data_IF_200111459009
#
_entry.id   IF_200111459009
#
_cell.length_a   1.000
_cell.length_b   1.000
_cell.length_c   1.000
_cell.angle_alpha   90.00
_cell.angle_beta   90.00
_cell.angle_gamma   90.00
#
_symmetry.space_group_name_H-M   'P 1'
#
loop_
_entity.id
_entity.type
_entity.pdbx_description
1 polymer ?
#
# COMPACT_ATOMS: atom_id res chain seq x y z
N UNK A 1 -25.03 13.81 8.83
CA UNK A 1 -24.18 14.52 8.14
C UNK A 1 -24.81 14.03 6.17
N UNK A 2 -24.40 14.94 5.23
CA UNK A 2 -24.62 14.73 4.00
C UNK A 2 -24.57 13.51 3.31
N UNK A 3 -25.71 12.97 2.88
CA UNK A 3 -25.60 11.78 1.87
C UNK A 3 -25.06 12.47 0.47
N UNK A 4 -24.03 11.97 -0.50
CA UNK A 4 -23.35 11.87 -1.52
C UNK A 4 -24.22 12.56 -2.73
N UNK A 5 -24.52 14.10 -2.62
CA UNK A 5 -25.73 14.49 -3.50
C UNK A 5 -24.68 14.64 -5.20
N UNK A 6 -25.35 13.09 -6.15
CA UNK A 6 -24.38 13.97 -7.33
C UNK A 6 -25.75 14.46 -8.32
N UNK A 7 -25.55 15.71 -7.87
CA UNK A 7 -26.32 16.42 -9.04
C UNK A 7 -25.88 16.68 -10.60
N UNK A 8 -26.20 16.96 -11.73
CA UNK A 8 -25.45 17.18 -13.19
C UNK A 8 -24.01 17.58 -12.94
N UNK A 9 -23.53 18.70 -12.72
CA UNK A 9 -22.46 19.48 -12.59
C UNK A 9 -21.74 18.03 -11.78
N UNK A 10 -22.03 17.94 -10.61
CA UNK A 10 -21.02 17.45 -9.85
C UNK A 10 -20.89 15.68 -10.57
N UNK A 11 -21.85 15.30 -11.39
CA UNK A 11 -21.18 13.92 -12.29
C UNK A 11 -19.90 14.02 -12.80
N UNK A 12 -20.76 15.29 -13.79
CA UNK A 12 -19.40 16.06 -15.03
C UNK A 12 -18.39 15.87 -14.24
N UNK A 13 -17.97 16.40 -13.31
CA UNK A 13 -16.37 16.85 -13.11
C UNK A 13 -16.13 15.42 -12.34
N UNK A 14 -16.98 14.23 -11.62
CA UNK A 14 -16.36 13.43 -11.05
C UNK A 14 -16.17 11.59 -12.25
N UNK A 15 -16.74 12.16 -13.49
CA UNK A 15 -16.28 11.48 -14.74
C UNK A 15 -14.85 11.85 -14.96
N UNK A 16 -14.54 13.35 -15.04
CA UNK A 16 -13.44 13.69 -15.19
C UNK A 16 -12.03 12.87 -14.18
N UNK A 17 -12.67 13.24 -13.21
CA UNK A 17 -11.80 12.69 -11.84
C UNK A 17 -11.36 10.86 -12.12
N UNK A 18 -12.71 10.09 -12.10
CA UNK A 18 -12.67 8.87 -12.60
C UNK A 18 -11.76 8.34 -14.21
N UNK A 19 -11.69 9.24 -15.37
CA UNK A 19 -11.01 9.13 -16.27
C UNK A 19 -9.41 9.37 -16.03
N UNK A 20 -8.62 10.49 -14.98
CA UNK A 20 -7.60 10.97 -14.60
C UNK A 20 -7.38 9.91 -13.78
N UNK A 21 -7.83 9.28 -13.15
CA UNK A 21 -7.52 7.65 -11.98
C UNK A 21 -7.31 6.82 -13.02
N UNK A 22 -7.80 6.51 -13.98
CA UNK A 22 -8.02 5.45 -15.02
C UNK A 22 -9.48 4.70 -14.92
N UNK A 23 -10.14 4.83 -13.93
CA UNK A 23 -11.92 4.10 -14.10
C UNK A 23 -12.14 4.94 -15.52
N UNK A 24 -13.01 3.67 -16.03
CA UNK A 24 -13.24 4.09 -17.02
C UNK A 24 -14.90 3.08 -16.83
N UNK A 25 -15.91 4.28 -17.42
CA UNK A 25 -17.40 3.70 -17.47
C UNK A 25 -18.00 2.92 -18.72
N UNK A 26 -17.13 2.28 -19.20
CA UNK A 26 -17.84 1.58 -20.50
C UNK A 26 -17.44 -0.14 -19.53
N UNK A 27 -18.73 -0.18 -19.32
CA UNK A 27 -19.78 -1.39 -18.09
C UNK A 27 -19.58 -2.52 -19.65
N UNK A 28 -18.96 -2.43 -20.53
CA UNK A 28 -19.35 -3.34 -21.50
C UNK A 28 -18.13 -4.11 -21.53
N UNK A 29 -16.89 -4.13 -20.89
CA UNK A 29 -15.86 -4.54 -20.67
C UNK A 29 -15.79 -5.14 -19.26
N UNK A 30 -15.59 -6.21 -19.13
CA UNK A 30 -15.80 -7.34 -17.60
C UNK A 30 -15.27 -6.22 -16.40
N UNK A 31 -13.90 -6.01 -16.80
CA UNK A 31 -12.71 -5.34 -15.95
C UNK A 31 -13.56 -3.78 -15.31
N UNK A 32 -14.58 -3.29 -16.16
CA UNK A 32 -14.87 -1.70 -15.60
C UNK A 32 -16.17 -2.20 -15.05
N UNK A 33 -16.45 -3.38 -14.47
CA UNK A 33 -18.17 -3.44 -13.91
C UNK A 33 -17.73 -3.58 -12.56
N UNK A 34 -16.54 -4.33 -12.26
CA UNK A 34 -16.11 -4.45 -10.88
C UNK A 34 -14.55 -4.00 -10.47
N UNK A 35 -14.74 -2.99 -9.22
CA UNK A 35 -13.68 -1.52 -8.89
C UNK A 35 -13.56 -1.88 -7.61
N UNK A 36 -11.85 -2.34 -6.92
CA UNK A 36 -11.12 -2.53 -5.96
C UNK A 36 -10.52 -1.59 -5.54
N UNK A 37 -11.35 -0.51 -4.47
CA UNK A 37 -10.12 0.24 -3.88
C UNK A 37 -9.46 -0.38 -2.77
N UNK A 38 -7.73 -0.50 -3.03
CA UNK A 38 -6.98 -0.61 -1.69
C UNK A 38 -6.92 0.46 -1.31
N UNK A 39 -7.60 1.09 -0.05
CA UNK A 39 -7.59 2.26 0.61
C UNK A 39 -7.35 1.80 1.83
N UNK A 40 -5.82 2.54 2.02
CA UNK A 40 -5.82 1.91 3.24
C UNK A 40 -4.36 2.67 4.45
N UNK A 41 -4.46 2.70 5.42
CA UNK A 41 -2.63 3.18 6.52
C UNK A 41 -1.52 2.89 5.39
N UNK A 42 -0.63 3.75 5.03
CA UNK A 42 0.37 3.02 4.49
C UNK A 42 1.25 1.99 5.18
N UNK A 43 1.82 0.89 4.74
CA UNK A 43 2.72 0.02 5.69
C UNK A 43 2.61 -0.97 6.09
N UNK A 44 0.99 -1.60 5.51
CA UNK A 44 -0.02 -2.86 6.06
C UNK A 44 0.25 -3.58 4.93
N UNK A 45 0.99 -3.45 3.74
CA UNK A 45 1.33 -4.89 3.26
C UNK A 45 -0.06 -4.82 1.51
N UNK A 46 -0.04 -3.08 1.73
CA UNK A 46 -0.96 -2.81 0.56
C UNK A 46 -0.53 -3.52 -0.96
N UNK A 47 0.90 -2.89 -1.35
CA UNK A 47 1.23 -3.09 -2.04
C UNK A 47 0.95 -4.55 -2.52
N UNK A 48 1.62 -5.73 -1.55
CA UNK A 48 1.00 -7.44 -1.66
C UNK A 48 0.18 -7.27 -2.71
N UNK A 49 -1.10 -7.13 -1.92
CA UNK A 49 -2.38 -7.16 -2.48
C UNK A 49 -2.48 -6.66 -3.91
N UNK A 50 -2.51 -5.00 -4.07
CA UNK A 50 -2.69 -4.81 -5.23
C UNK A 50 -1.53 -5.44 -6.54
N UNK A 51 -0.18 -5.87 -6.21
CA UNK A 51 0.28 -6.55 -7.00
C UNK A 51 -0.44 -7.80 -7.63
N UNK A 52 -1.12 -8.83 -6.18
CA UNK A 52 -1.72 -10.09 -6.34
C UNK A 52 -2.73 -9.99 -7.15
N UNK A 53 -3.50 -8.99 -6.93
CA UNK A 53 -4.68 -8.49 -7.69
C UNK A 53 -4.71 -8.10 -9.03
N UNK A 54 -3.48 -7.38 -9.30
CA UNK A 54 -3.08 -7.06 -10.76
C UNK A 54 -2.93 -8.46 -11.23
N UNK A 55 -1.88 -9.03 -10.78
CA UNK A 55 -1.38 -9.93 -11.75
C UNK A 55 -2.13 -11.42 -11.97
N UNK A 56 -3.51 -11.27 -11.03
CA UNK A 56 -4.36 -12.28 -10.92
C UNK A 56 -5.17 -11.98 -11.88
N UNK A 57 -5.71 -11.21 -12.17
CA UNK A 57 -7.47 -10.67 -12.33
C UNK A 57 -7.89 -9.27 -13.20
N UNK A 58 -6.37 -9.02 -13.63
CA UNK A 58 -6.53 -7.42 -14.29
C UNK A 58 -7.11 -7.17 -15.50
N UNK A 59 -7.93 -8.65 -15.86
CA UNK A 59 -8.85 -8.40 -17.29
C UNK A 59 -10.16 -8.44 -16.68
N UNK A 60 -10.06 -8.79 -15.19
CA UNK A 60 -11.88 -8.46 -14.21
C UNK A 60 -12.11 -8.43 -13.45
N UNK A 61 -11.19 -7.22 -12.84
CA UNK A 61 -11.17 -5.97 -12.04
C UNK A 61 -10.71 -4.53 -12.31
N UNK A 62 -11.04 -3.35 -11.92
CA UNK A 62 -10.30 -2.27 -11.98
C UNK A 62 -9.50 -1.86 -10.47
N UNK A 63 -8.24 -1.92 -10.41
CA UNK A 63 -7.33 -2.05 -8.90
C UNK A 63 -7.19 -0.30 -8.90
N UNK A 64 -7.70 0.30 -7.58
CA UNK A 64 -7.02 1.57 -7.53
C UNK A 64 -6.49 1.61 -6.05
N UNK A 65 -5.10 1.77 -6.06
CA UNK A 65 -4.61 1.94 -4.89
C UNK A 65 -4.01 3.72 -3.75
N UNK A 66 -4.70 3.63 -3.12
CA UNK A 66 -4.38 5.11 -2.10
C UNK A 66 -4.57 5.17 -0.93
N UNK A 67 -3.67 6.13 -0.26
CA UNK A 67 -3.65 5.84 1.15
C UNK A 67 -4.21 7.41 1.58
N UNK A 68 -4.33 8.25 0.94
CA UNK A 68 -5.54 9.29 1.58
C UNK A 68 -6.21 10.33 0.33
N UNK A 69 -6.57 11.22 0.38
CA UNK A 69 -7.08 12.62 -0.30
C UNK A 69 -5.81 13.17 -0.55
N UNK A 70 -4.65 13.54 0.23
CA UNK A 70 -3.57 14.17 -0.70
C UNK A 70 -2.67 13.34 -1.65
N UNK A 71 -3.02 11.87 -2.19
CA UNK A 71 -2.92 11.45 -3.07
C UNK A 71 -3.13 11.86 -4.58
N UNK A 72 -4.34 12.24 -3.85
CA UNK A 72 -5.29 12.70 -5.20
C UNK A 72 -5.13 13.50 -5.94
N UNK A 73 -4.28 14.60 -5.19
CA UNK A 73 -3.46 15.97 -5.46
C UNK A 73 -2.43 15.52 -5.93
N UNK A 74 -1.07 14.89 -5.13
CA UNK A 74 -0.64 14.95 -5.42
C UNK A 74 -0.24 14.08 -6.96
N UNK A 75 -0.90 13.16 -7.08
CA UNK A 75 -0.44 12.16 -8.69
C UNK A 75 -1.48 12.47 -9.26
N UNK A 76 -2.94 13.26 -8.95
CA UNK A 76 -3.58 13.57 -9.96
C UNK A 76 -4.18 14.89 -10.15
N UNK A 77 -3.41 15.82 -9.52
CA UNK A 77 -4.18 16.98 -9.08
C UNK A 77 -5.65 17.24 -8.94
N UNK A 78 -5.99 16.40 -8.30
CA UNK A 78 -7.28 16.73 -8.04
C UNK A 78 -7.59 16.84 -6.52
N UNK A 79 -8.23 18.22 -6.43
CA UNK A 79 -8.12 18.85 -4.64
C UNK A 79 -9.46 18.87 -4.71
N UNK A 80 -10.33 18.71 -4.86
CA UNK A 80 -12.04 19.29 -4.60
C UNK A 80 -12.31 18.41 -4.17
N UNK A 81 -12.19 16.63 -4.77
CA UNK A 81 -13.35 15.76 -4.29
C UNK A 81 -12.14 14.66 -3.24
N UNK A 82 -13.03 14.08 -2.36
CA UNK A 82 -12.27 12.54 -1.42
C UNK A 82 -12.20 11.42 -2.33
N UNK A 83 -11.44 10.69 -1.71
CA UNK A 83 -11.66 9.24 -2.05
C UNK A 83 -12.72 8.80 -1.90
N UNK A 84 -13.42 8.92 -0.82
CA UNK A 84 -14.72 8.18 -0.37
C UNK A 84 -15.84 8.72 -1.33
N UNK A 85 -16.14 10.20 -1.59
CA UNK A 85 -17.03 10.52 -3.11
C UNK A 85 -16.47 9.44 -4.06
N UNK A 86 -15.21 9.37 -4.23
CA UNK A 86 -15.01 8.48 -5.83
C UNK A 86 -15.93 7.21 -5.49
N UNK A 87 -15.53 6.39 -4.42
CA UNK A 87 -16.18 5.11 -3.87
C UNK A 87 -17.45 5.39 -4.14
N UNK A 88 -18.43 6.39 -3.87
CA UNK A 88 -19.53 6.32 -4.08
C UNK A 88 -20.34 6.64 -5.13
N UNK A 89 -19.26 7.50 -5.45
CA UNK A 89 -19.64 7.82 -7.18
C UNK A 89 -20.11 6.56 -8.25
N UNK A 90 -18.60 6.19 -8.07
CA UNK A 90 -18.89 4.53 -8.87
C UNK A 90 -19.63 3.35 -8.88
N UNK A 91 -19.96 3.73 -7.07
CA UNK A 91 -21.69 2.99 -6.76
C UNK A 91 -23.13 3.34 -7.47
N UNK A 92 -22.95 4.70 -7.30
CA UNK A 92 -23.59 5.33 -7.96
C UNK A 92 -23.83 4.77 -10.04
N UNK A 93 -23.05 4.65 -10.40
CA UNK A 93 -23.16 4.56 -11.53
C UNK A 93 -22.85 2.75 -12.12
N UNK A 94 -23.57 2.32 -10.91
CA UNK A 94 -23.71 0.83 -11.10
C UNK A 94 -22.84 -0.28 -11.16
N UNK A 95 -21.33 0.06 -10.31
CA UNK A 95 -20.39 -0.44 -10.83
C UNK A 95 -20.27 -1.67 -9.04
N UNK A 96 -20.18 -2.73 -9.63
CA UNK A 96 -19.71 -3.32 -7.95
C UNK A 96 -18.50 -2.84 -7.38
N UNK A 97 -18.21 -2.41 -6.58
CA UNK A 97 -17.33 -1.53 -5.77
C UNK A 97 -16.88 -2.34 -4.34
N UNK A 98 -15.74 -2.99 -4.29
CA UNK A 98 -15.19 -3.23 -2.84
C UNK A 98 -13.99 -2.54 -2.32
N UNK A 99 -14.09 -1.88 -1.20
CA UNK A 99 -12.86 -1.27 -0.36
C UNK A 99 -12.52 -1.97 0.14
N UNK A 100 -11.02 -2.28 0.18
CA UNK A 100 -10.06 -3.43 1.20
C UNK A 100 -9.47 -2.34 2.03
N UNK A 101 -9.11 -2.86 3.55
CA UNK A 101 -8.11 -2.05 4.28
C UNK A 101 -7.74 -3.21 4.96
N UNK A 102 -6.27 -2.90 5.77
CA UNK A 102 -5.66 -3.77 5.69
C UNK A 102 -5.06 -4.00 7.32
N UNK A 103 -5.35 -4.02 8.53
CA UNK A 103 -4.81 -3.84 9.99
C UNK A 103 -3.18 -4.98 9.87
N UNK A 104 -2.42 -4.25 10.51
CA UNK A 104 -1.07 -4.36 10.69
C UNK A 104 -0.57 -4.40 12.55
N UNK A 105 -0.19 -5.31 13.10
CA UNK A 105 0.22 -4.98 14.30
C UNK A 105 0.96 -3.97 15.14
N UNK A 106 0.48 -3.42 16.22
CA UNK A 106 1.33 -2.04 15.99
C UNK A 106 2.65 -1.50 16.25
N UNK A 107 3.48 -2.68 16.73
CA UNK A 107 4.63 -2.14 16.78
C UNK A 107 5.06 -2.45 15.23
N UNK A 108 5.16 -3.67 14.53
CA UNK A 108 5.93 -3.69 13.47
C UNK A 108 5.48 -2.57 12.35
N UNK A 109 4.31 -1.88 12.69
CA UNK A 109 3.24 -1.02 11.93
C UNK A 109 4.20 -0.49 12.20
N UNK A 110 4.97 0.66 13.58
CA UNK A 110 5.29 1.77 13.83
C UNK A 110 6.73 1.66 13.17
N UNK A 111 7.31 0.47 13.61
CA UNK A 111 8.79 0.28 12.74
C UNK A 111 9.12 0.29 11.30
N UNK A 112 7.97 -0.37 10.42
CA UNK A 112 7.56 -0.42 9.43
C UNK A 112 7.30 1.21 8.91
N UNK A 113 7.03 1.92 9.54
CA UNK A 113 6.46 3.70 8.85
C UNK A 113 7.73 4.32 9.22
N UNK A 114 8.21 4.06 10.75
CA UNK A 114 9.89 5.12 10.72
C UNK A 114 11.00 4.53 9.81
N UNK A 115 11.11 2.83 9.35
CA UNK A 115 11.82 2.47 8.23
C UNK A 115 11.71 2.67 7.04
N UNK A 116 10.59 3.61 6.35
CA UNK A 116 10.22 3.68 4.78
C UNK A 116 11.30 4.75 4.31
N UNK A 117 11.64 5.90 5.09
CA UNK A 117 12.22 7.12 4.90
C UNK A 117 13.69 7.42 6.31
N UNK A 118 13.93 6.34 6.75
CA UNK A 118 14.65 6.29 7.71
C UNK A 118 16.01 7.45 7.65
N UNK A 119 16.58 6.98 6.23
CA UNK A 119 17.82 7.66 5.67
C UNK A 119 17.24 9.15 5.48
N UNK A 120 16.54 9.44 4.37
CA UNK A 120 15.88 10.50 4.05
C UNK A 120 14.91 11.96 4.75
N UNK A 121 14.55 10.97 5.55
CA UNK A 121 13.49 12.31 6.58
C UNK A 121 13.95 11.80 8.08
N UNK A 122 14.05 10.69 8.34
CA UNK A 122 14.69 10.70 9.84
C UNK A 122 16.13 11.19 10.51
N UNK A 123 16.86 10.90 9.48
CA UNK A 123 18.69 11.05 9.55
C UNK A 123 18.66 12.63 8.69
N UNK A 124 18.32 12.43 7.38
CA UNK A 124 18.87 13.05 6.19
C UNK A 124 20.35 12.89 6.19
N UNK A 125 20.53 11.53 6.18
CA UNK A 125 21.48 11.30 5.39
C UNK A 125 21.62 10.06 3.98
N UNK A 126 22.71 9.86 3.88
CA UNK A 126 22.97 8.54 2.97
C UNK A 126 22.78 7.42 3.38
N UNK A 127 22.10 6.68 2.68
CA UNK A 127 21.85 4.93 3.43
C UNK A 127 23.44 4.13 3.57
N UNK A 128 24.55 4.74 3.18
CA UNK A 128 25.67 3.97 3.15
C UNK A 128 26.30 5.00 4.84
N UNK A 129 26.12 6.46 4.90
CA UNK A 129 25.93 6.87 6.81
C UNK A 129 25.28 6.54 7.69
N UNK A 130 24.38 6.14 7.18
CA UNK A 130 23.26 5.39 8.06
C UNK A 130 23.70 4.08 8.61
N UNK A 131 24.14 3.58 7.67
CA UNK A 131 24.96 2.03 8.26
C UNK A 131 25.62 2.13 9.58
N UNK A 132 26.80 3.56 9.42
CA UNK A 132 27.55 3.35 10.47
C UNK A 132 26.79 4.11 11.49
N UNK A 133 26.14 4.16 11.89
CA UNK A 133 25.21 4.73 12.93
C UNK A 133 24.81 3.94 14.47
N UNK A 134 25.17 4.25 15.37
CA UNK A 134 25.05 3.39 16.17
C UNK A 134 23.57 2.67 16.46
N UNK A 135 23.38 1.68 16.98
CA UNK A 135 21.92 0.81 17.07
C UNK A 135 21.26 1.94 17.85
N UNK A 136 22.04 2.45 19.02
CA UNK A 136 21.19 3.15 20.29
C UNK A 136 20.64 4.60 19.86
N UNK A 137 21.34 5.24 18.78
CA UNK A 137 20.81 6.64 18.26
C UNK A 137 19.52 6.28 17.23
N UNK A 138 19.12 5.07 16.47
CA UNK A 138 17.67 4.72 15.88
C UNK A 138 17.40 4.41 17.08
N UNK A 139 17.66 3.57 18.14
CA UNK A 139 16.49 3.51 18.91
C UNK A 139 15.87 4.92 19.45
N UNK A 140 16.59 5.80 20.01
CA UNK A 140 16.28 6.75 20.36
C UNK A 140 15.33 7.78 19.61
N UNK A 141 15.83 7.85 18.52
CA UNK A 141 15.14 8.33 18.08
C UNK A 141 13.79 7.56 17.59
N UNK A 142 13.66 6.83 17.06
CA UNK A 142 12.57 5.55 17.50
C UNK A 142 11.59 5.62 18.42
N UNK A 143 12.08 5.86 19.70
CA UNK A 143 11.14 6.07 20.69
C UNK A 143 11.03 7.71 21.20
N UNK A 144 11.63 8.15 20.67
CA UNK A 144 10.95 9.70 20.76
C UNK A 144 9.21 9.82 19.77
N UNK A 145 9.64 9.34 18.70
CA UNK A 145 8.30 9.13 17.68
C UNK A 145 7.48 8.60 18.17
N UNK A 146 7.22 7.27 18.69
CA UNK A 146 6.63 6.25 18.88
C UNK A 146 5.26 5.74 19.56
N UNK A 147 4.85 7.16 19.95
CA UNK A 147 3.15 7.27 20.31
C UNK A 147 3.18 8.29 18.93
N UNK A 148 3.95 8.87 18.20
CA UNK A 148 2.78 9.38 17.05
C UNK A 148 3.02 8.91 15.61
N UNK A 149 3.84 7.50 16.05
CA UNK A 149 3.51 6.93 14.06
C UNK A 149 2.41 5.99 14.12
N UNK A 150 1.75 6.56 12.91
CA UNK A 150 0.56 5.49 12.20
C UNK A 150 -0.52 5.83 13.73
N UNK A 151 -1.26 7.11 13.77
CA UNK A 151 -2.18 7.17 14.11
C UNK A 151 -3.64 7.05 13.49
N UNK A 152 -4.60 6.03 14.13
CA UNK A 152 -5.38 6.13 12.99
C UNK A 152 -6.37 4.89 12.89
N UNK A 153 -7.66 4.76 12.46
CA UNK A 153 -7.99 3.30 11.77
C UNK A 153 -9.13 3.86 10.70
N UNK A 154 -8.94 3.95 9.65
CA UNK A 154 -9.90 3.97 8.58
C UNK A 154 -10.91 3.26 8.47
N UNK A 155 -11.21 2.03 9.09
CA UNK A 155 -12.56 1.50 9.22
C UNK A 155 -13.56 2.25 9.93
N UNK A 156 -12.76 3.17 11.17
CA UNK A 156 -13.62 3.41 12.07
C UNK A 156 -13.85 4.79 11.71
N UNK A 157 -12.78 5.43 11.08
CA UNK A 157 -12.60 6.80 11.48
C UNK A 157 -12.78 7.67 9.96
N UNK A 158 -12.43 6.81 8.80
CA UNK A 158 -12.13 7.33 7.39
C UNK A 158 -13.57 6.67 6.49
N UNK A 159 -14.49 5.43 6.96
CA UNK A 159 -15.40 5.00 6.12
C UNK A 159 -16.98 5.33 6.16
N UNK A 160 -16.83 6.22 7.21
CA UNK A 160 -17.77 6.54 8.25
C UNK A 160 -19.37 5.55 8.35
N UNK A 161 -18.57 4.16 8.56
CA UNK A 161 -19.89 3.13 8.56
C UNK A 161 -20.36 3.15 10.14
N UNK A 162 -20.94 3.07 10.09
CA UNK A 162 -22.15 3.05 11.15
C UNK A 162 -21.54 1.39 12.23
N UNK A 163 -21.02 1.72 13.22
CA UNK A 163 -20.60 0.90 14.28
C UNK A 163 -21.76 -0.63 14.63
N UNK A 164 -22.92 0.03 14.03
CA UNK A 164 -23.99 -1.20 14.76
C UNK A 164 -23.75 -2.14 13.08
N UNK A 165 -22.87 -1.72 12.37
CA UNK A 165 -22.75 -2.48 10.96
C UNK A 165 -21.73 -3.42 11.21
N UNK A 166 -20.54 -3.04 12.41
CA UNK A 166 -19.64 -3.86 12.69
C UNK A 166 -18.63 -4.27 14.31
N UNK A 167 -19.74 -4.82 14.55
CA UNK A 167 -19.39 -5.41 16.35
C UNK A 167 -18.24 -5.73 16.68
N UNK A 168 -17.34 -7.13 15.66
CA UNK A 168 -16.53 -7.90 15.86
C UNK A 168 -15.58 -7.80 14.63
N UNK A 169 -14.37 -8.09 14.74
CA UNK A 169 -13.81 -9.21 14.01
C UNK A 169 -13.86 -10.23 13.63
N UNK A 170 -14.40 -11.17 12.47
CA UNK A 170 -14.53 -12.49 12.13
C UNK A 170 -12.87 -12.98 12.26
N UNK A 171 -12.96 -13.97 13.68
CA UNK A 171 -11.78 -14.23 13.64
C UNK A 171 -11.42 -15.80 13.25
N UNK A 172 -12.63 -16.57 12.45
CA UNK A 172 -12.56 -18.00 12.56
C UNK A 172 -12.47 -18.05 10.82
N UNK A 173 -13.49 -16.94 10.00
CA UNK A 173 -12.87 -16.67 8.44
C UNK A 173 -12.23 -15.29 8.19
N UNK A 174 -11.08 -14.59 9.29
CA UNK A 174 -10.05 -13.86 9.21
C UNK A 174 -10.27 -12.87 8.51
N UNK A 175 -10.99 -12.26 8.39
CA UNK A 175 -11.49 -10.67 7.96
C UNK A 175 -12.86 -10.36 8.38
N UNK A 176 -12.84 -8.58 8.33
CA UNK A 176 -14.50 -7.89 8.35
C UNK A 176 -14.97 -7.94 7.35
N UNK A 177 -16.22 -8.07 7.09
CA UNK A 177 -16.77 -7.96 5.87
C UNK A 177 -17.94 -7.40 5.80
N UNK A 178 -17.98 -5.62 5.76
CA UNK A 178 -19.51 -4.69 6.02
C UNK A 178 -20.05 -4.61 4.52
N UNK A 179 -21.36 -4.28 4.52
CA UNK A 179 -21.81 -3.59 3.00
C UNK A 179 -22.63 -2.22 3.60
N UNK A 180 -22.12 -1.09 3.29
CA UNK A 180 -22.43 0.36 3.58
C UNK A 180 -22.56 0.72 2.15
N UNK A 181 -23.92 1.62 2.17
CA UNK A 181 -24.45 1.96 1.10
C UNK A 181 -23.93 1.28 -0.43
N UNK A 182 -24.27 -0.10 -0.03
CA UNK A 182 -24.24 -0.82 -1.32
C UNK A 182 -22.59 -1.13 -1.79
N UNK A 183 -21.87 -0.35 -1.35
CA UNK A 183 -20.14 -0.77 -1.13
C UNK A 183 -19.95 -1.82 -0.10
N UNK A 184 -19.02 -2.84 -0.45
CA UNK A 184 -18.24 -3.31 -0.02
C UNK A 184 -16.98 -3.33 1.03
N UNK A 185 -16.71 -3.28 2.22
CA UNK A 185 -15.71 -2.82 3.20
C UNK A 185 -14.90 -4.34 3.77
N UNK A 186 -13.81 -4.60 3.38
CA UNK A 186 -13.24 -5.29 3.52
C UNK A 186 -11.82 -5.23 4.62
N UNK A 187 -12.31 -5.77 5.68
CA UNK A 187 -11.16 -5.55 6.64
C UNK A 187 -10.07 -6.68 6.66
N UNK A 188 -8.68 -6.70 6.28
CA UNK A 188 -7.67 -7.48 6.24
C UNK A 188 -7.03 -7.20 7.31
N UNK A 189 -6.12 -8.70 8.06
CA UNK A 189 -5.09 -8.42 8.67
C UNK A 189 -3.65 -9.08 8.36
N UNK A 190 -2.65 -8.80 8.14
CA UNK A 190 -1.29 -8.81 7.66
C UNK A 190 -0.88 -9.95 8.01
N UNK A 191 -0.88 -10.58 9.11
CA UNK A 191 -0.61 -11.74 9.72
C UNK A 191 -1.40 -12.54 8.99
N UNK A 192 -2.52 -12.72 8.74
CA UNK A 192 -3.18 -13.55 8.13
C UNK A 192 -2.86 -13.64 6.89
N UNK A 193 -1.75 -13.11 6.34
CA UNK A 193 -1.73 -12.68 4.61
C UNK A 193 -1.54 -14.33 3.83
N UNK A 194 -1.13 -15.14 4.96
CA UNK A 194 -1.31 -16.77 4.05
C UNK A 194 -2.00 -17.19 3.50
N UNK A 195 -3.49 -16.81 4.22
CA UNK A 195 -4.86 -17.35 4.22
C UNK A 195 -5.37 -16.13 3.09
N UNK A 196 -4.71 -15.17 2.91
CA UNK A 196 -5.65 -13.95 1.94
C UNK A 196 -6.09 -14.62 0.55
N UNK A 197 -5.39 -15.61 -0.19
CA UNK A 197 -5.83 -16.06 -1.49
C UNK A 197 -7.32 -16.86 -1.44
N UNK A 198 -7.49 -17.65 0.03
CA UNK A 198 -9.15 -18.21 0.28
C UNK A 198 -9.80 -17.52 0.64
N UNK A 199 -9.49 -16.01 1.29
CA UNK A 199 -10.39 -14.94 1.52
C UNK A 199 -10.56 -14.54 0.01
N UNK A 200 -9.87 -13.99 -0.87
CA UNK A 200 -10.45 -13.45 -1.74
C UNK A 200 -11.25 -14.47 -2.67
N UNK A 201 -11.14 -15.88 -2.68
CA UNK A 201 -11.86 -16.92 -3.18
C UNK A 201 -12.99 -17.00 -3.11
N UNK A 202 -13.43 -16.27 -1.84
CA UNK A 202 -14.74 -16.21 -1.06
C UNK A 202 -15.32 -15.05 -1.41
N UNK A 203 -14.37 -13.77 -1.22
CA UNK A 203 -15.32 -12.08 -1.15
C UNK A 203 -15.45 -12.17 -2.67
N UNK A 204 -14.34 -12.28 -3.79
CA UNK A 204 -14.77 -11.58 -5.02
C UNK A 204 -14.57 -12.65 -5.92
N UNK A 205 -14.71 -14.40 -5.96
CA UNK A 205 -15.05 -15.45 -6.58
C UNK A 205 -14.03 -15.35 -7.51
N UNK A 206 -12.85 -14.90 -7.09
CA UNK A 206 -11.91 -15.43 -7.89
C UNK A 206 -10.62 -15.61 -7.30
N UNK A 207 -9.07 -16.44 -7.84
CA UNK A 207 -8.42 -16.94 -7.14
C UNK A 207 -7.33 -16.11 -7.92
N UNK A 208 -7.07 -15.68 -6.41
CA UNK A 208 -5.80 -14.86 -6.72
C UNK A 208 -4.80 -14.78 -5.98
N UNK A 209 -3.35 -15.45 -6.67
CA UNK A 209 -2.48 -15.78 -6.18
C UNK A 209 -1.49 -14.68 -5.49
N UNK A 210 -1.05 -14.60 -3.76
CA UNK A 210 -0.27 -13.80 -3.28
C UNK A 210 0.56 -13.69 -3.66
N UNK A 211 1.56 -12.41 -4.16
CA UNK A 211 3.17 -12.56 -4.51
C UNK A 211 3.59 -11.55 -3.48
N UNK A 212 4.59 -11.58 -2.98
CA UNK A 212 6.08 -10.94 -2.05
C UNK A 212 6.57 -10.09 -2.98
N UNK A 213 6.40 -8.69 -2.92
CA UNK A 213 6.58 -7.82 -3.78
C UNK A 213 7.61 -6.59 -3.05
N UNK A 214 7.53 -6.11 -1.39
CA UNK A 214 7.95 -5.49 -0.82
C UNK A 214 8.49 -5.77 0.27
N UNK A 215 9.13 -6.35 0.73
CA UNK A 215 10.09 -6.89 1.83
C UNK A 215 11.28 -5.74 2.26
N UNK A 216 11.05 -5.30 3.47
CA UNK A 216 12.30 -4.24 3.79
C UNK A 216 13.42 -5.00 3.44
N UNK A 217 13.46 -6.55 3.56
CA UNK A 217 15.03 -7.50 3.57
C UNK A 217 15.28 -7.25 1.77
N UNK A 218 14.78 -6.72 0.87
CA UNK A 218 15.31 -6.24 -0.45
C UNK A 218 15.66 -5.11 -0.54
N UNK A 219 15.44 -4.04 0.53
CA UNK A 219 15.92 -2.61 0.62
C UNK A 219 17.31 -2.54 0.86
N UNK A 220 17.82 -1.34 0.52
CA UNK A 220 19.35 -0.84 0.80
C UNK A 220 19.85 -0.76 2.17
N UNK A 221 18.41 -0.58 3.17
CA UNK A 221 18.72 -0.48 4.86
C UNK A 221 18.32 -1.93 5.80
N UNK A 222 18.18 -3.00 4.59
CA UNK A 222 18.04 -4.47 5.41
C UNK A 222 18.64 -4.39 6.64
N UNK A 223 20.37 -4.03 6.46
CA UNK A 223 21.23 -4.56 7.58
C UNK A 223 20.77 -3.50 8.95
N UNK A 224 20.33 -2.10 8.44
CA UNK A 224 20.31 -1.21 9.65
C UNK A 224 19.01 -1.54 10.17
N UNK A 225 17.92 -1.83 9.26
CA UNK A 225 16.63 -2.99 9.94
C UNK A 225 16.82 -4.14 10.61
N UNK A 226 17.51 -5.07 10.24
CA UNK A 226 17.81 -6.39 10.98
C UNK A 226 18.62 -5.78 12.49
N UNK A 227 19.43 -4.93 12.53
CA UNK A 227 20.36 -4.35 13.73
C UNK A 227 19.45 -4.11 14.46
N UNK A 228 18.78 -2.86 14.22
CA UNK A 228 17.32 -2.27 14.89
C UNK A 228 16.03 -3.49 16.16
N UNK A 229 15.81 -4.44 14.93
CA UNK A 229 15.29 -5.80 15.06
C UNK A 229 15.44 -6.59 16.21
N UNK A 230 17.02 -6.70 16.42
CA UNK A 230 17.66 -7.74 17.38
C UNK A 230 17.93 -7.12 18.28
N UNK A 231 18.43 -5.80 18.31
CA UNK A 231 18.48 -4.98 19.45
C UNK A 231 17.39 -4.22 20.33
N UNK A 232 16.33 -4.33 20.01
CA UNK A 232 15.16 -3.10 20.06
C UNK A 232 14.68 -3.65 21.07
N UNK A 233 14.76 -2.93 22.10
CA UNK A 233 13.42 -3.31 23.66
C UNK A 233 12.83 -2.17 23.77
N UNK A 234 11.17 -2.69 24.35
CA UNK A 234 10.52 -1.70 24.20
C UNK A 234 10.62 -1.17 25.82
N UNK A 235 10.08 0.13 25.52
CA UNK A 235 9.93 0.99 26.78
C UNK A 235 8.68 0.34 27.61
N UNK A 236 8.30 0.07 29.16
CA UNK A 236 7.16 -0.19 29.64
C UNK A 236 5.90 0.16 29.31
N UNK A 237 5.81 1.80 29.28
CA UNK A 237 4.83 2.89 28.91
C UNK A 237 4.15 2.61 27.37
N UNK A 238 4.78 2.06 26.85
CA UNK A 238 4.74 1.96 25.10
C UNK A 238 3.81 0.31 24.90
N UNK A 239 4.47 -0.62 25.80
CA UNK A 239 3.34 -1.75 25.97
C UNK A 239 2.04 -1.75 26.16
N UNK A 240 2.14 -0.98 27.82
CA UNK A 240 0.98 -0.09 28.03
C UNK A 240 -0.32 0.32 27.07
N UNK A 241 0.51 1.45 26.39
CA UNK A 241 -0.32 2.34 25.38
C UNK A 241 -0.88 0.80 24.21
N UNK A 242 0.12 0.10 24.00
CA UNK A 242 -0.31 -0.90 23.03
C UNK A 242 -1.66 -1.72 23.26
N UNK A 243 -1.43 -2.32 24.36
CA UNK A 243 -2.23 -3.27 25.59
C UNK A 243 -3.87 -2.33 25.70
N UNK A 244 -3.79 -1.24 25.40
CA UNK A 244 -5.27 -0.45 25.56
C UNK A 244 -5.74 0.02 24.26
N UNK A 245 -4.60 -0.22 23.49
CA UNK A 245 -5.27 0.90 21.79
C UNK A 245 -6.46 -0.21 21.62
N UNK A 246 -7.69 0.89 21.05
CA UNK A 246 -9.05 0.27 20.31
C UNK A 246 -8.42 -0.82 19.30
N UNK A 247 -8.02 -0.78 18.74
CA UNK A 247 -7.42 -1.62 17.14
C UNK A 247 -6.86 -2.75 17.91
N UNK A 248 -6.20 -2.68 18.77
CA UNK A 248 -5.08 -4.14 18.73
C UNK A 248 -6.30 -4.67 19.67
N UNK A 249 -7.17 -3.91 20.56
CA UNK A 249 -8.45 -4.67 20.86
C UNK A 249 -9.44 -5.07 20.12
N UNK A 250 -9.79 -4.54 19.48
CA UNK A 250 -10.76 -5.16 18.15
C UNK A 250 -10.49 -5.24 16.67
N UNK A 251 -9.01 -5.76 16.76
CA UNK A 251 -8.86 -6.96 15.45
C UNK A 251 -7.90 -8.14 16.09
N UNK A 252 -7.77 -8.42 17.27
CA UNK A 252 -7.08 -9.48 17.79
C UNK A 252 -8.44 -10.13 18.89
N UNK A 253 -7.90 -11.03 19.11
CA UNK A 253 -8.59 -12.34 20.12
C UNK A 253 -7.62 -12.24 21.09
N UNK A 254 -7.88 -12.48 22.47
CA UNK A 254 -7.67 -12.53 23.80
C UNK A 254 -6.15 -13.25 24.06
N UNK A 255 -6.17 -14.57 23.19
CA UNK A 255 -5.12 -15.08 23.26
C UNK A 255 -3.85 -15.05 22.16
N UNK A 256 -4.83 -14.52 20.95
CA UNK A 256 -3.98 -13.61 19.88
C UNK A 256 -3.37 -12.46 20.98
N UNK A 257 -3.73 -11.40 21.90
CA UNK A 257 -3.44 -10.35 21.98
C UNK A 257 -2.47 -10.78 23.27
N UNK A 258 -2.37 -11.56 23.73
CA UNK A 258 -1.36 -12.42 24.92
C UNK A 258 0.00 -12.79 24.61
N UNK A 259 -0.34 -13.51 23.28
CA UNK A 259 1.30 -13.72 22.42
C UNK A 259 1.48 -13.06 22.02
N UNK A 260 0.94 -11.97 21.60
CA UNK A 260 1.77 -10.50 20.87
C UNK A 260 2.57 -9.92 22.11
N UNK A 261 1.36 -9.75 23.02
CA UNK A 261 2.14 -9.08 24.19
C UNK A 261 3.49 -9.73 25.16
N UNK A 262 3.43 -10.95 25.40
CA UNK A 262 4.42 -11.91 26.17
C UNK A 262 5.72 -11.63 24.91
N UNK A 263 5.47 -11.69 24.09
CA UNK A 263 6.59 -11.75 23.13
C UNK A 263 7.28 -10.28 22.99
N UNK A 264 6.67 -9.33 23.20
CA UNK A 264 7.13 -7.61 23.74
C UNK A 264 7.55 -7.35 25.14
N UNK A 265 6.90 -8.13 25.62
CA UNK A 265 7.22 -8.20 27.28
C UNK A 265 8.90 -8.89 27.23
N UNK A 266 8.77 -10.06 27.22
CA UNK A 266 9.91 -10.63 27.10
C UNK A 266 11.51 -9.81 26.38
N UNK A 267 10.84 -8.92 25.93
CA UNK A 267 11.75 -7.40 25.12
C UNK A 267 11.74 -6.28 26.00
N UNK A 268 10.65 -6.58 26.89
CA UNK A 268 10.61 -5.13 27.30
C UNK A 268 11.82 -4.42 28.43
N UNK A 269 12.33 -3.07 28.50
CA UNK A 269 12.90 -2.34 28.99
C UNK A 269 12.26 -2.42 30.30
N UNK A 270 13.08 -2.35 31.44
CA UNK A 270 12.14 -1.86 33.11
C UNK A 270 12.06 -0.30 33.29
N UNK A 271 11.90 0.46 32.34
CA UNK A 271 12.29 2.03 32.43
C UNK A 271 11.02 2.14 31.51
N UNK A 272 10.36 3.31 31.82
CA UNK A 272 9.59 4.63 31.23
C UNK A 272 10.58 5.21 29.98
N UNK A 273 10.09 6.06 28.58
CA UNK A 273 10.89 6.63 28.15
C UNK A 273 9.81 7.88 28.02
N UNK A 274 10.14 8.82 27.55
CA UNK A 274 9.73 10.11 27.30
C UNK A 274 10.07 10.50 26.24
N UNK A 275 8.69 10.10 25.42
CA UNK A 275 8.55 10.69 24.05
C UNK A 275 8.75 12.20 23.61
N UNK A 276 8.44 12.97 22.29
CA UNK A 276 8.18 13.43 22.13
C UNK A 276 6.78 14.32 22.28
N UNK A 277 6.29 15.04 22.91
CA UNK A 277 4.59 15.48 22.80
C UNK A 277 4.37 16.43 21.43
N UNK A 278 3.13 16.75 21.63
CA UNK A 278 2.66 16.59 20.36
C UNK A 278 3.44 18.05 19.27
N UNK A 279 3.57 19.38 19.90
CA UNK A 279 4.16 20.55 19.73
C UNK A 279 5.95 19.87 19.76
N UNK A 280 6.61 18.93 20.09
CA UNK A 280 8.20 18.77 19.57
C UNK A 280 7.74 17.73 18.41
N UNK A 281 7.12 17.02 18.30
CA UNK A 281 6.84 16.00 17.49
C UNK A 281 6.28 16.91 15.94
N UNK A 282 5.87 17.67 16.35
CA UNK A 282 5.18 19.22 14.91
C UNK A 282 6.29 19.39 14.56
N UNK A 283 7.06 20.17 15.17
CA UNK A 283 8.52 20.98 15.19
C UNK A 283 9.46 19.90 14.81
N UNK A 284 9.53 18.38 15.12
CA UNK A 284 10.45 17.68 14.43
C UNK A 284 10.48 17.71 13.15
N UNK A 285 9.09 17.33 12.72
CA UNK A 285 8.59 16.87 11.43
C UNK A 285 9.10 18.24 10.85
N UNK A 286 8.72 19.53 11.13
CA UNK A 286 8.73 21.20 10.42
C UNK A 286 10.52 20.76 9.88
N UNK A 287 11.28 20.64 11.00
CA UNK A 287 12.33 20.44 11.06
C UNK A 287 13.27 19.57 9.47
N UNK A 288 12.70 18.09 9.87
CA UNK A 288 13.13 17.10 9.28
C UNK A 288 12.52 17.33 7.74
N UNK A 289 11.35 17.48 7.32
CA UNK A 289 11.09 18.25 6.05
C UNK A 289 12.21 19.54 5.14
N UNK A 290 12.24 20.65 6.09
CA UNK A 290 12.67 22.10 5.52
C UNK A 290 14.31 21.16 5.17
N UNK A 291 15.06 20.07 5.53
CA UNK A 291 16.23 19.70 5.56
C UNK A 291 16.14 18.41 4.81
N UNK A 292 14.95 17.97 4.36
CA UNK A 292 15.08 16.77 3.16
C UNK A 292 15.59 16.70 1.99
N UNK A 293 16.63 15.88 2.17
CA UNK A 293 17.62 16.34 0.97
C UNK A 293 17.12 15.54 -0.71
N UNK A 294 15.98 14.91 -0.64
CA UNK A 294 15.67 13.79 -1.64
C UNK A 294 14.28 13.64 -1.06
N UNK A 295 13.58 13.80 -2.22
CA UNK A 295 11.85 13.85 -2.32
C UNK A 295 12.16 12.99 -3.61
N UNK A 296 12.40 11.29 -3.24
CA UNK A 296 12.15 10.15 -4.18
C UNK A 296 10.41 9.62 -4.21
N UNK A 297 9.61 10.03 -5.08
CA UNK A 297 8.56 9.36 -5.45
C UNK A 297 8.91 8.13 -6.16
N UNK A 298 9.32 7.05 -5.70
CA UNK A 298 9.42 5.49 -6.29
C UNK A 298 8.15 5.19 -7.54
N UNK A 299 8.28 5.48 -8.35
CA UNK A 299 7.40 5.48 -9.52
C UNK A 299 7.31 4.25 -10.24
N UNK A 300 8.22 3.36 -9.20
CA UNK A 300 7.95 2.00 -9.47
C UNK A 300 8.05 0.41 -9.11
N UNK A 301 7.28 0.70 -7.50
CA UNK A 301 7.42 -0.11 -6.81
C UNK A 301 6.60 -0.88 -6.38
N UNK A 302 5.59 -1.02 -7.57
CA UNK A 302 4.28 -2.53 -8.02
C UNK A 302 5.23 -3.35 -8.92
N UNK A 303 5.12 -5.01 -8.94
CA UNK A 303 5.47 -5.91 -9.85
C UNK A 303 4.14 -5.42 -11.22
N UNK A 304 3.30 -4.52 -10.92
CA UNK A 304 2.27 -4.40 -12.12
C UNK A 304 1.67 -2.96 -11.88
N UNK A 305 1.98 -2.13 -12.68
CA UNK A 305 1.16 -0.89 -12.94
C UNK A 305 -0.06 -0.96 -13.49
N UNK A 306 -0.60 -1.99 -13.94
CA UNK A 306 -1.92 -2.35 -13.82
C UNK A 306 -2.39 -2.62 -16.15
N UNK A 307 -0.90 -1.56 -16.34
CA UNK A 307 -1.19 -1.44 -18.33
C UNK A 307 -2.51 -2.69 -18.78
N UNK A 308 -3.25 -2.77 -19.42
CA UNK A 308 -3.87 -3.81 -20.21
C UNK A 308 -3.38 -3.91 -21.73
N UNK A 309 -2.58 -3.69 -22.15
CA UNK A 309 -1.77 -3.94 -23.71
C UNK A 309 -1.77 -5.30 -23.45
N UNK A 310 -1.55 -6.08 -25.17
CA UNK A 310 -1.12 -7.39 -25.02
C UNK A 310 -0.06 -8.03 -24.47
N UNK A 311 1.18 -6.63 -24.66
CA UNK A 311 2.60 -7.20 -24.38
C UNK A 311 2.29 -7.78 -22.48
N UNK A 312 1.76 -6.63 -21.74
CA UNK A 312 1.65 -6.80 -20.87
C UNK A 312 1.05 -7.71 -20.27
N UNK A 313 -0.02 -8.26 -20.80
CA UNK A 313 -1.15 -9.21 -20.81
C UNK A 313 -0.25 -10.34 -20.46
N UNK A 314 0.53 -10.91 -21.68
CA UNK A 314 1.29 -12.21 -21.65
C UNK A 314 2.47 -12.11 -20.72
N UNK A 315 3.30 -10.70 -20.46
CA UNK A 315 4.34 -11.15 -19.23
C UNK A 315 3.31 -11.43 -17.77
N UNK A 316 2.23 -10.92 -17.55
CA UNK A 316 1.26 -11.37 -16.31
C UNK A 316 1.22 -12.65 -16.55
N UNK A 317 0.64 -13.40 -17.72
CA UNK A 317 0.14 -14.38 -17.63
C UNK A 317 1.51 -15.26 -17.35
N UNK A 318 3.12 -15.00 -17.92
CA UNK A 318 4.15 -15.44 -17.56
C UNK A 318 4.25 -15.42 -16.35
N UNK A 319 4.21 -14.45 -15.46
CA UNK A 319 4.45 -14.62 -13.95
C UNK A 319 3.34 -14.99 -13.46
N UNK A 320 2.42 -14.75 -13.36
CA UNK A 320 1.02 -16.00 -12.88
C UNK A 320 1.64 -17.27 -12.96
N UNK A 321 1.69 -18.04 -13.47
CA UNK A 321 2.42 -19.33 -13.90
C UNK A 321 3.44 -19.34 -13.14
N UNK A 322 4.52 -18.69 -12.99
CA UNK A 322 5.46 -18.91 -11.81
C UNK A 322 4.78 -18.98 -10.38
N UNK A 323 4.01 -18.02 -9.93
CA UNK A 323 3.18 -18.24 -8.63
C UNK A 323 2.51 -19.08 -8.07
N UNK A 324 2.02 -19.55 -9.38
CA UNK A 324 1.00 -20.89 -9.22
C UNK A 324 1.97 -22.25 -8.80
N UNK A 325 3.46 -22.09 -9.35
CA UNK A 325 4.68 -22.98 -8.98
C UNK A 325 5.22 -23.05 -7.61
N UNK A 326 4.54 -21.69 -6.88
CA UNK A 326 5.57 -21.47 -5.75
C UNK A 326 6.80 -20.47 -6.13
N UNK A 327 6.90 -19.96 -7.35
CA UNK A 327 8.50 -19.87 -7.63
C UNK A 327 8.02 -18.21 -7.14
N UNK A 328 9.61 -17.84 -6.77
CA UNK A 328 9.68 -16.59 -6.49
C UNK A 328 9.47 -15.17 -7.58
N UNK A 329 8.58 -14.35 -7.48
CA UNK A 329 8.87 -13.06 -8.69
C UNK A 329 9.37 -12.18 -8.44
N UNK A 330 10.47 -12.16 -9.33
CA UNK A 330 11.74 -11.03 -9.18
C UNK A 330 11.22 -10.34 -9.97
N UNK A 331 10.62 -10.66 -11.24
CA UNK A 331 10.12 -9.67 -12.34
C UNK A 331 9.19 -8.91 -12.24
N UNK A 332 9.59 -7.43 -12.83
CA UNK A 332 8.43 -6.20 -13.00
C UNK A 332 8.08 -6.40 -14.45
N UNK A 333 6.58 -5.89 -14.41
CA UNK A 333 5.88 -5.91 -15.87
C UNK A 333 6.02 -4.28 -15.53
N UNK A 334 7.29 -3.74 -16.66
CA UNK A 334 7.19 -2.37 -17.12
C UNK A 334 6.95 -2.28 -18.65
N UNK A 335 5.97 -1.76 -19.30
CA UNK A 335 5.40 -1.58 -19.93
C UNK A 335 6.59 -1.41 -21.55
N UNK A 336 7.29 -0.10 -21.22
CA UNK A 336 8.24 -0.31 -22.51
C UNK A 336 9.27 -1.77 -22.52
N UNK A 337 9.54 -2.14 -21.35
CA UNK A 337 10.63 -3.75 -21.69
C UNK A 337 9.77 -4.59 -22.40
N UNK A 338 7.83 -4.88 -21.85
CA UNK A 338 7.47 -5.66 -22.10
C UNK A 338 6.75 -5.86 -23.43
N UNK A 339 6.69 -4.27 -24.00
CA UNK A 339 6.32 -3.87 -25.58
C UNK A 339 7.47 -4.65 -26.45
N UNK A 340 8.78 -4.19 -25.87
CA UNK A 340 10.26 -4.54 -26.66
C UNK A 340 10.07 -5.90 -26.38
N UNK A 341 10.32 -7.32 -25.45
CA UNK A 341 10.08 -8.26 -25.52
C UNK A 341 9.09 -9.29 -26.16
N UNK A 342 7.98 -8.48 -26.26
CA UNK A 342 6.66 -8.96 -26.97
C UNK A 342 7.49 -8.50 -28.51
N UNK A 343 7.59 -7.90 -28.89
CA UNK A 343 8.28 -7.79 -30.52
C UNK A 343 9.00 -8.45 -30.96
N UNK A 344 10.65 -8.58 -30.31
CA UNK A 344 11.28 -9.31 -30.34
C UNK A 344 10.78 -10.61 -30.54
N UNK A 345 10.20 -11.42 -29.64
CA UNK A 345 9.30 -12.61 -29.81
C UNK A 345 8.97 -12.72 -30.95
N UNK A 346 7.79 -11.77 -31.53
CA UNK A 346 6.76 -12.02 -32.74
C UNK A 346 7.99 -12.04 -33.66
N UNK A 347 8.63 -11.07 -33.79
CA UNK A 347 10.02 -11.07 -35.00
C UNK A 347 10.81 -12.70 -35.08
N UNK A 348 10.38 -13.04 -33.83
CA UNK A 348 12.12 -14.72 -33.65
C UNK A 348 11.14 -15.69 -34.59
N UNK A 349 9.72 -15.62 -34.13
CA UNK A 349 8.73 -16.11 -34.35
C UNK A 349 8.39 -15.70 -35.74
N UNK A 350 8.50 -15.55 -36.64
CA UNK A 350 8.26 -15.27 -37.79
C UNK A 350 8.88 -14.88 -38.91
N UNK A 351 10.72 -14.85 -38.16
CA UNK A 351 11.85 -15.19 -38.97
C UNK A 351 11.64 -16.78 -38.73
N UNK A 352 10.92 -17.61 -39.05
CA UNK A 352 11.76 -19.01 -39.92
C UNK A 352 11.75 -18.27 -41.59
N UNK A 353 11.76 -17.03 -42.39
CA UNK A 353 12.89 -16.63 -43.10
C UNK A 353 13.77 -15.46 -42.86
N UNK A 354 14.98 -15.56 -43.39
CA UNK A 354 16.05 -15.46 -43.67
C UNK A 354 16.53 -14.17 -43.54
N UNK A 355 17.29 -13.68 -43.03
CA UNK A 355 18.29 -12.44 -42.74
C UNK A 355 17.69 -11.46 -42.09
N UNK A 356 18.28 -10.84 -41.07
CA UNK A 356 18.65 -9.32 -40.68
C UNK A 356 19.40 -9.21 -39.14
N UNK A 357 20.00 -9.70 -38.71
CA UNK A 357 21.14 -8.79 -37.97
C UNK A 357 21.52 -7.69 -38.56
N UNK A 358 21.88 -6.16 -38.11
CA UNK A 358 21.84 -5.16 -38.11
C UNK A 358 21.67 -4.06 -37.62
N UNK A 359 19.99 -3.73 -37.56
CA UNK A 359 19.55 -2.68 -37.02
C UNK A 359 19.20 -2.59 -35.97
N UNK A 360 19.31 -2.94 -34.76
CA UNK A 360 18.82 -2.19 -33.74
C UNK A 360 20.00 -1.58 -32.40
N UNK A 361 20.60 -0.89 -32.98
CA UNK A 361 20.99 0.19 -32.40
C UNK A 361 20.83 1.45 -31.84
N UNK A 362 19.44 1.91 -32.25
CA UNK A 362 18.60 3.27 -32.29
C UNK A 362 17.39 3.60 -31.71
N UNK A 363 16.81 2.89 -30.49
CA UNK A 363 16.14 3.18 -29.55
C UNK A 363 16.09 3.14 -27.71
N UNK A 364 17.41 3.86 -27.74
CA UNK A 364 17.87 3.78 -26.54
C UNK A 364 17.58 5.75 -26.21
N UNK A 365 16.92 6.46 -26.41
CA UNK A 365 16.35 7.49 -26.34
C UNK A 365 14.87 7.76 -26.38
N UNK A 366 14.21 7.40 -25.10
CA UNK A 366 13.28 8.80 -25.16
C UNK A 366 12.63 8.14 -23.51
N UNK A 367 13.35 7.67 -22.21
CA UNK A 367 12.61 8.17 -21.07
C UNK A 367 13.25 9.30 -20.60
N UNK A 368 12.24 10.47 -21.39
CA UNK A 368 12.46 11.40 -20.43
C UNK A 368 11.69 11.43 -18.82
N UNK A 369 12.66 12.07 -18.33
CA UNK A 369 11.98 12.31 -16.62
C UNK A 369 11.24 12.58 -16.69
N UNK A 370 9.83 12.16 -16.11
CA UNK A 370 8.43 12.79 -15.61
C UNK A 370 9.11 13.47 -14.97
N UNK A 371 8.05 14.98 -14.49
CA UNK A 371 8.60 16.37 -13.86
C UNK A 371 8.79 15.45 -12.26
N UNK A 372 9.75 15.81 -11.19
CA UNK A 372 9.49 15.79 -10.19
C UNK A 372 8.28 16.44 -9.70
N UNK A 373 7.62 15.98 -8.88
CA UNK A 373 6.87 16.95 -7.98
C UNK A 373 6.70 16.73 -6.97
N UNK A 374 7.58 17.68 -6.04
CA UNK A 374 7.56 17.92 -4.67
C UNK A 374 6.48 17.62 -3.97
N UNK A 375 6.24 16.51 -3.21
CA UNK A 375 5.32 15.97 -2.06
C UNK A 375 5.51 14.74 -1.21
N UNK A 376 5.45 15.35 0.05
CA UNK A 376 5.72 14.41 0.76
C UNK A 376 3.90 13.53 1.49
N UNK A 377 4.06 12.42 1.44
CA UNK A 377 2.87 11.25 1.22
C UNK A 377 2.71 11.43 3.02
N UNK A 378 3.94 11.15 3.92
CA UNK A 378 3.59 10.59 5.44
C UNK A 378 3.38 11.79 6.36
N UNK A 379 3.43 13.36 6.12
CA UNK A 379 2.93 14.04 7.48
C UNK A 379 1.79 14.91 7.47
N UNK A 380 1.05 14.28 6.69
CA UNK A 380 -0.71 15.57 6.38
C UNK A 380 -1.35 14.19 7.14
N UNK A 381 -1.23 13.74 8.63
CA UNK A 381 -2.36 13.12 9.34
C UNK A 381 -3.08 14.72 10.40
N UNK A 382 -2.75 15.55 10.16
CA UNK A 382 -3.61 16.42 11.10
C UNK A 382 -3.46 17.60 10.30
N UNK A 383 -4.31 17.77 9.08
CA UNK A 383 -4.80 19.24 8.37
C UNK A 383 -6.22 19.14 8.19
#
# INVERSE_FOLDING_TARGET
MSDFIFNETRINELKEVNTRIGIKDDLNVEKNRTLVFVYCLPKVGSTTIVSSLRLSASNKLTVIHLHNDVMLKVLFNITNTTVNEIIHFNKFLGKKVYVIDIYRTPVEHKMSSFFENIDTFHFNTSTENLKTYSVDRIIKRFNYLFPHLVTGDYYRETYHIPTEQYTEFDFENKYLLTQHKGVTYVKLRLKDSHLWRDIFKKILQMDIYIVSDYETDNKNIKEVYKKFKTNYKIPKNFIDSIKNSPQFLFYNDINERNEYLKTWEEKMESNDFVSFNTEEYEFYNKISMDNHHMNEIQDQHYIDSGCSCIACDRKRKILLEKAKRGEKINDKIIHGKSKTEYLIDKIKNNTFSETFSNTFTILKKSNKPRKIIKSNFMVQHHL
#
